data_IF_734843728397
#
_entry.id   IF_734843728397
#
_cell.length_a   1.000
_cell.length_b   1.000
_cell.length_c   1.000
_cell.angle_alpha   90.00
_cell.angle_beta   90.00
_cell.angle_gamma   90.00
#
_symmetry.space_group_name_H-M   'P 1'
#
loop_
_entity.id
_entity.type
_entity.pdbx_description
1 polymer ?
#
# COMPACT_ATOMS: atom_id res chain seq x y z
N UNK A 1 1.30 -0.96 -10.22
CA UNK A 1 0.27 -2.55 -10.63
C UNK A 1 0.00 -2.17 -12.42
N UNK A 2 -0.99 -1.26 -12.16
CA UNK A 2 -1.94 -1.27 -13.95
C UNK A 2 -0.72 -1.05 -14.76
N UNK A 3 1.00 -0.64 -15.13
CA UNK A 3 1.26 -0.18 -15.79
C UNK A 3 2.45 -1.02 -15.61
N UNK A 4 1.78 -2.60 -15.03
CA UNK A 4 2.80 -3.58 -14.86
C UNK A 4 4.11 -3.00 -14.17
N UNK A 5 3.86 -2.54 -13.19
CA UNK A 5 5.16 -2.30 -12.41
C UNK A 5 5.12 -2.69 -11.08
N UNK A 6 5.76 -2.99 -10.43
CA UNK A 6 5.79 -3.77 -9.28
C UNK A 6 6.37 -2.49 -8.48
N UNK A 7 4.99 -2.62 -6.85
CA UNK A 7 5.27 -1.43 -6.14
C UNK A 7 6.69 -2.08 -5.17
N UNK A 8 7.00 -1.19 -4.45
CA UNK A 8 7.90 -1.62 -3.33
C UNK A 8 7.26 -0.57 -1.95
N UNK A 9 6.82 -0.86 -1.36
CA UNK A 9 5.53 -0.76 -0.16
C UNK A 9 6.14 -0.96 1.01
N UNK A 10 6.03 0.00 1.90
CA UNK A 10 5.45 -0.71 3.40
C UNK A 10 4.72 -2.09 3.81
N UNK A 11 5.48 -2.83 4.25
CA UNK A 11 5.09 -4.27 5.07
C UNK A 11 3.38 -3.78 6.28
N UNK A 12 2.57 -2.27 5.73
CA UNK A 12 1.85 -2.09 6.80
C UNK A 12 0.85 -1.34 5.95
N UNK A 13 -0.57 -1.24 6.70
CA UNK A 13 -1.62 -0.45 5.90
C UNK A 13 -1.91 -1.13 5.01
N UNK A 14 -3.03 0.19 4.08
CA UNK A 14 -3.30 -0.34 3.12
C UNK A 14 -2.28 -1.36 1.88
N UNK A 15 -1.12 -1.14 2.31
CA UNK A 15 -0.12 -1.45 1.30
C UNK A 15 -0.88 -3.11 1.32
N UNK A 16 -0.80 -4.05 2.56
CA UNK A 16 -1.31 -5.22 2.56
C UNK A 16 -2.65 -5.70 2.31
N UNK A 17 -3.68 -4.93 1.85
CA UNK A 17 -4.84 -5.38 1.14
C UNK A 17 -4.87 -4.85 -0.24
N UNK A 18 -4.05 -4.34 -0.66
CA UNK A 18 -3.92 -3.80 -2.48
C UNK A 18 -2.61 -4.46 -2.90
N UNK A 19 -1.53 -5.04 -2.35
CA UNK A 19 -0.69 -6.05 -2.90
C UNK A 19 -0.42 -6.97 -2.56
N UNK A 20 -0.63 -8.06 -3.37
CA UNK A 20 -0.39 -9.16 -2.92
C UNK A 20 1.08 -9.85 -3.23
N UNK A 21 1.45 -10.32 -2.25
CA UNK A 21 2.94 -10.87 -1.93
C UNK A 21 4.01 -10.92 -3.01
N UNK A 22 3.09 -12.07 -3.75
CA UNK A 22 3.85 -12.55 -5.41
C UNK A 22 4.09 -11.45 -6.07
N UNK A 23 3.52 -10.21 -6.17
CA UNK A 23 3.77 -8.88 -6.93
C UNK A 23 4.54 -7.63 -6.10
N UNK A 24 4.70 -7.69 -4.92
CA UNK A 24 4.88 -6.68 -4.22
C UNK A 24 6.11 -6.94 -3.72
N UNK A 25 7.27 -5.44 -3.83
CA UNK A 25 8.52 -5.55 -2.32
C UNK A 25 8.14 -4.97 -1.41
N UNK A 26 8.05 -5.90 -0.24
CA UNK A 26 7.74 -5.46 0.90
C UNK A 26 8.89 -4.88 1.67
N UNK A 27 8.81 -3.67 1.90
CA UNK A 27 9.87 -2.88 2.71
C UNK A 27 9.47 -2.98 4.21
N UNK A 28 10.57 -3.41 5.50
CA UNK A 28 9.70 -3.73 6.51
C UNK A 28 9.51 -2.42 7.10
N UNK A 29 8.54 -2.20 8.51
CA UNK A 29 8.03 -0.87 8.44
C UNK A 29 8.22 -1.20 10.40
N UNK A 30 8.35 -0.06 11.24
CA UNK A 30 8.16 0.22 12.54
C UNK A 30 7.39 1.31 12.66
N UNK A 31 6.05 0.48 13.55
CA UNK A 31 4.73 1.80 13.63
C UNK A 31 5.63 3.32 14.58
N UNK A 32 5.54 4.15 14.41
CA UNK A 32 6.04 5.14 15.25
C UNK A 32 5.14 6.26 15.64
N UNK A 33 4.96 7.19 16.65
CA UNK A 33 4.31 8.36 16.70
C UNK A 33 4.75 9.28 15.91
N UNK A 34 3.88 10.21 14.82
CA UNK A 34 4.58 11.24 14.32
C UNK A 34 3.81 12.15 15.07
N UNK A 35 5.00 13.31 14.98
CA UNK A 35 5.00 14.74 15.62
C UNK A 35 5.09 15.88 14.77
N UNK A 36 5.73 15.23 13.64
CA UNK A 36 6.01 16.39 12.87
C UNK A 36 5.17 16.82 11.90
N UNK A 37 5.14 17.29 11.51
CA UNK A 37 4.31 18.04 9.93
C UNK A 37 4.31 17.04 8.89
N UNK A 38 3.03 16.51 8.03
CA UNK A 38 1.43 17.41 8.60
C UNK A 38 1.03 16.64 9.87
N UNK A 39 1.71 16.21 10.76
CA UNK A 39 0.54 15.78 12.14
C UNK A 39 1.63 16.64 13.11
N UNK A 40 1.32 16.91 14.29
CA UNK A 40 1.40 17.04 15.66
C UNK A 40 0.57 16.47 16.94
N UNK A 41 0.69 16.98 17.90
CA UNK A 41 -0.24 16.52 18.99
C UNK A 41 -0.89 16.59 19.23
N UNK A 42 -1.75 15.44 18.62
CA UNK A 42 -3.01 14.82 18.73
C UNK A 42 -3.59 15.41 17.21
N UNK A 43 -2.52 15.84 16.24
CA UNK A 43 -3.21 16.37 15.25
C UNK A 43 -2.32 15.95 13.63
N UNK A 44 -3.46 16.25 12.70
CA UNK A 44 -3.27 15.67 11.27
C UNK A 44 -3.47 16.68 10.40
N UNK A 45 -2.81 17.48 9.61
CA UNK A 45 -2.93 18.62 8.38
C UNK A 45 -3.56 19.69 8.95
N UNK A 46 -3.43 19.95 10.53
CA UNK A 46 -4.20 20.64 11.64
C UNK A 46 -5.62 20.19 11.88
N UNK A 47 -6.08 19.14 11.79
CA UNK A 47 -7.51 18.54 11.87
C UNK A 47 -7.03 17.82 13.77
N UNK A 48 -7.39 18.32 14.57
CA UNK A 48 -7.80 17.57 15.53
C UNK A 48 -7.93 15.82 15.53
N UNK A 49 -7.57 15.07 16.24
CA UNK A 49 -7.51 13.48 16.51
C UNK A 49 -7.62 12.93 17.77
N UNK A 50 -8.20 12.32 18.13
CA UNK A 50 -8.64 11.13 19.32
C UNK A 50 -7.55 10.69 20.16
N UNK A 51 -6.10 10.56 18.86
CA UNK A 51 -5.21 9.67 19.34
C UNK A 51 -4.10 10.38 18.49
N UNK A 52 -2.79 10.45 19.63
CA UNK A 52 -1.67 10.30 18.67
C UNK A 52 -1.42 9.77 17.16
N UNK A 53 -1.19 10.41 15.75
CA UNK A 53 -1.12 10.02 14.55
C UNK A 53 0.35 9.18 14.64
N UNK A 54 0.61 7.93 14.17
CA UNK A 54 1.32 7.07 13.43
C UNK A 54 1.71 6.71 12.57
N UNK A 55 2.90 6.85 11.83
CA UNK A 55 3.38 6.74 10.92
C UNK A 55 4.24 4.65 10.80
N UNK A 56 3.96 4.41 9.64
CA UNK A 56 4.98 3.21 8.96
C UNK A 56 5.85 3.35 8.73
N UNK A 57 7.03 3.62 9.77
CA UNK A 57 8.33 4.25 9.27
C UNK A 57 9.20 3.04 8.48
N UNK A 58 9.49 3.28 7.48
CA UNK A 58 10.32 2.49 6.46
C UNK A 58 11.41 1.84 7.31
N UNK A 59 11.92 0.73 6.88
CA UNK A 59 13.33 0.42 7.33
C UNK A 59 14.38 0.51 6.29
N UNK A 60 15.40 1.70 6.41
CA UNK A 60 15.66 1.80 4.89
C UNK A 60 17.00 0.51 4.42
N UNK A 61 17.48 -0.24 5.05
CA UNK A 61 17.99 -0.91 4.67
C UNK A 61 17.48 -2.52 3.72
N UNK A 62 16.10 -2.70 4.16
CA UNK A 62 15.15 -3.51 3.59
C UNK A 62 14.61 -2.48 2.27
N UNK A 63 14.30 -0.98 2.19
CA UNK A 63 14.41 -0.42 0.93
C UNK A 63 15.16 -0.44 -0.01
N UNK A 64 16.42 -0.51 0.30
CA UNK A 64 17.60 -0.23 0.00
C UNK A 64 18.05 -1.73 -1.04
N UNK A 65 17.99 -2.96 0.07
CA UNK A 65 18.26 -4.26 -0.73
C UNK A 65 16.73 -4.50 -1.94
N UNK A 66 15.37 -4.14 -1.47
CA UNK A 66 14.71 -4.47 -2.53
C UNK A 66 14.63 -3.60 -4.19
N UNK A 67 15.38 -2.43 -4.07
CA UNK A 67 15.39 -1.42 -4.56
C UNK A 67 16.87 -1.83 -5.68
N UNK A 68 18.01 -2.38 -5.12
CA UNK A 68 18.40 -3.27 -5.72
C UNK A 68 18.61 -4.41 -6.06
N UNK A 69 17.55 -5.08 -5.84
CA UNK A 69 16.82 -6.67 -6.21
C UNK A 69 16.24 -6.24 -7.70
N UNK A 70 15.24 -5.34 -7.11
CA UNK A 70 14.47 -5.04 -8.39
C UNK A 70 15.15 -4.60 -9.65
N UNK A 71 15.97 -3.83 -9.54
CA UNK A 71 17.06 -3.25 -10.45
C UNK A 71 17.71 -4.20 -11.44
N UNK A 72 18.22 -5.69 -10.24
CA UNK A 72 19.43 -6.15 -10.55
C UNK A 72 18.62 -7.13 -11.29
N UNK A 73 17.62 -8.31 -10.68
CA UNK A 73 17.01 -8.89 -10.61
C UNK A 73 15.57 -9.45 -12.02
N UNK A 74 16.20 -9.57 -13.55
CA UNK A 74 15.16 -9.05 -14.15
C UNK A 74 14.51 -10.13 -14.51
N UNK A 75 14.84 -11.31 -14.05
CA UNK A 75 13.66 -12.37 -14.16
C UNK A 75 12.64 -12.18 -13.19
N UNK A 76 12.79 -11.97 -11.90
CA UNK A 76 11.99 -12.03 -10.96
C UNK A 76 11.29 -10.48 -11.25
N UNK A 77 11.97 -9.58 -11.43
CA UNK A 77 11.11 -8.17 -11.99
C UNK A 77 9.95 -8.65 -13.01
N UNK A 78 10.19 -9.16 -14.14
CA UNK A 78 9.30 -9.67 -15.18
C UNK A 78 8.27 -10.73 -14.75
N UNK A 79 8.38 -11.55 -13.66
CA UNK A 79 7.67 -11.95 -13.27
C UNK A 79 6.02 -11.50 -12.32
N UNK A 80 6.82 -10.54 -11.33
CA UNK A 80 6.29 -9.62 -10.09
C UNK A 80 5.31 -8.99 -11.27
N UNK A 81 6.11 -8.37 -12.69
CA UNK A 81 5.45 -7.43 -13.43
C UNK A 81 3.78 -7.59 -13.92
N UNK A 82 4.30 -9.17 -14.63
CA UNK A 82 2.88 -9.81 -15.31
C UNK A 82 1.84 -10.44 -13.52
N UNK A 83 2.19 -10.44 -12.86
CA UNK A 83 0.84 -10.97 -11.94
C UNK A 83 0.70 -9.39 -11.60
N UNK A 84 1.61 -8.15 -11.14
CA UNK A 84 1.08 -7.03 -10.76
C UNK A 84 -0.30 -6.37 -12.08
N UNK A 85 -0.12 -6.52 -12.97
CA UNK A 85 -0.93 -6.41 -14.28
C UNK A 85 -1.73 -7.23 -14.03
N UNK A 86 -2.09 -8.40 -14.10
CA UNK A 86 -3.00 -9.18 -13.84
C UNK A 86 -3.91 -8.56 -12.64
N UNK A 87 -3.22 -8.53 -11.20
CA UNK A 87 -3.49 -8.36 -10.29
C UNK A 87 -4.55 -6.68 -10.08
N UNK A 88 -3.98 -6.06 -10.99
CA UNK A 88 -4.49 -4.36 -11.08
C UNK A 88 -5.80 -4.38 -11.80
N UNK A 89 -6.29 -5.79 -12.62
CA UNK A 89 -7.46 -5.69 -13.16
C UNK A 89 -8.78 -6.14 -12.22
N UNK A 90 -8.64 -6.47 -11.00
CA UNK A 90 -9.47 -5.99 -10.09
C UNK A 90 -9.48 -4.71 -9.75
N UNK A 91 -9.28 -4.10 -10.08
CA UNK A 91 -9.46 -2.53 -8.81
C UNK A 91 -9.66 -1.66 -10.19
N UNK A 92 -10.98 -1.75 -10.64
CA UNK A 92 -11.93 -1.05 -11.69
C UNK A 92 -12.96 -0.73 -10.91
N UNK A 93 -13.15 0.71 -11.50
CA UNK A 93 -14.27 1.54 -10.82
C UNK A 93 -15.60 0.63 -10.99
N UNK A 94 -15.83 0.13 -11.90
CA UNK A 94 -16.92 -0.98 -12.40
C UNK A 94 -17.39 -1.74 -11.44
N UNK A 95 -16.06 -3.05 -10.91
CA UNK A 95 -16.38 -3.45 -9.99
C UNK A 95 -16.34 -3.18 -8.82
N UNK A 96 -15.70 -1.95 -8.51
CA UNK A 96 -15.96 -1.41 -6.94
C UNK A 96 -17.41 -1.04 -7.13
N UNK A 97 -17.69 -0.18 -7.74
CA UNK A 97 -19.32 0.46 -8.00
C UNK A 97 -20.28 -0.78 -7.87
N UNK A 98 -20.11 -2.10 -8.18
CA UNK A 98 -20.67 -2.93 -8.38
C UNK A 98 -20.68 -3.37 -6.78
N UNK A 99 -19.51 -3.42 -5.62
CA UNK A 99 -19.25 -3.52 -4.32
C UNK A 99 -20.26 -2.87 -3.67
N UNK A 100 -19.97 -1.73 -3.75
CA UNK A 100 -21.07 -1.01 -3.06
C UNK A 100 -22.21 -0.70 -3.10
N UNK A 101 -22.85 -1.09 -4.71
CA UNK A 101 -24.15 -1.34 -4.63
C UNK A 101 -24.68 -2.51 -3.86
N UNK A 102 -24.12 -3.54 -3.78
CA UNK A 102 -24.39 -4.71 -3.34
C UNK A 102 -24.45 -4.32 -2.00
N UNK A 103 -23.41 -3.30 -1.28
CA UNK A 103 -23.29 -3.18 0.21
C UNK A 103 -24.34 -2.36 0.40
N UNK A 104 -24.72 -1.62 0.18
CA UNK A 104 -26.35 -0.80 0.29
C UNK A 104 -27.06 -0.91 0.50
N UNK A 105 -27.25 -1.99 -0.63
CA UNK A 105 -28.76 -2.77 -0.64
C UNK A 105 -28.50 -3.81 1.04
N UNK A 106 -27.49 -3.83 1.11
CA UNK A 106 -27.93 -4.83 2.24
C UNK A 106 -27.80 -4.12 4.09
N UNK A 107 -27.80 -2.68 3.60
CA UNK A 107 -28.28 -1.65 4.56
C UNK A 107 -29.02 -0.94 4.70
N UNK A 108 -29.85 -0.83 3.70
CA UNK A 108 -30.78 0.14 3.73
C UNK A 108 -32.21 -0.41 3.33
N UNK A 109 -32.41 -2.25 3.83
CA UNK A 109 -33.32 -2.95 3.97
C UNK A 109 -33.38 -3.42 5.23
#
# INVERSE_FOLDING_TARGET
MAAGLPPIVTKYGPSLDFCPDECAYYIDAKVTQCFTSPCGKMKVAGTDTIIQAMWAEPNSQSLSQNMYRAYTDRIELRNKSQICRKHAQYYTWDKIADKIVQRLSQITH
#
